data_IF_641261332696
#
_entry.id   IF_641261332696
#
_cell.length_a   1.000
_cell.length_b   1.000
_cell.length_c   1.000
_cell.angle_alpha   90.00
_cell.angle_beta   90.00
_cell.angle_gamma   90.00
#
_symmetry.space_group_name_H-M   'P 1'
#
loop_
_entity.id
_entity.type
_entity.pdbx_description
1 polymer ?
#
# COMPACT_ATOMS: atom_id res chain seq x y z
N UNK A 1 -2.11 -14.87 9.97
CA UNK A 1 -1.11 -14.08 9.15
C UNK A 1 -1.48 -14.14 7.64
N UNK A 2 -2.34 -14.73 6.67
CA UNK A 2 -2.01 -14.83 5.24
C UNK A 2 -2.95 -13.21 5.04
N UNK A 3 -3.57 -12.61 5.62
CA UNK A 3 -4.79 -11.51 5.90
C UNK A 3 -3.19 -10.36 5.69
N UNK A 4 -2.49 -10.35 6.74
CA UNK A 4 -1.63 -9.39 7.10
C UNK A 4 -0.54 -8.98 5.43
N UNK A 5 -0.01 -10.57 5.53
CA UNK A 5 0.64 -10.86 3.53
C UNK A 5 0.00 -9.89 3.07
N UNK A 6 -1.38 -10.14 2.57
CA UNK A 6 -2.15 -9.54 1.54
C UNK A 6 -2.09 -7.97 1.54
N UNK A 7 -2.14 -7.44 2.52
CA UNK A 7 -2.10 -6.28 2.86
C UNK A 7 -1.08 -5.05 2.44
N UNK A 8 0.50 -5.77 2.93
CA UNK A 8 1.86 -5.30 2.74
C UNK A 8 1.91 -5.48 1.23
N UNK A 9 1.44 -6.34 0.35
CA UNK A 9 1.66 -6.88 -1.08
C UNK A 9 0.63 -5.85 -1.80
N UNK A 10 -0.48 -5.33 -1.06
CA UNK A 10 -1.29 -4.19 -2.03
C UNK A 10 -0.81 -3.19 -1.68
N UNK A 11 -0.17 -2.46 -0.81
CA UNK A 11 0.60 -0.82 -0.41
C UNK A 11 1.88 -1.36 -1.10
N UNK A 12 2.50 -2.23 -1.25
CA UNK A 12 4.15 -2.41 -2.07
C UNK A 12 3.81 -2.46 -3.65
N UNK A 13 2.88 -2.98 -3.90
CA UNK A 13 2.43 -2.78 -5.43
C UNK A 13 1.95 -1.61 -5.77
N UNK A 14 1.01 -0.91 -4.75
CA UNK A 14 0.46 0.18 -5.45
C UNK A 14 1.85 1.44 -5.31
N UNK A 15 2.50 1.31 -4.33
CA UNK A 15 3.56 1.87 -4.55
C UNK A 15 4.57 1.59 -6.02
N UNK A 16 4.97 0.53 -6.03
CA UNK A 16 5.38 0.09 -7.57
C UNK A 16 5.03 0.76 -8.72
N UNK A 17 3.55 0.52 -8.81
CA UNK A 17 2.70 0.94 -9.83
C UNK A 17 2.55 2.56 -10.01
N UNK A 18 2.76 3.48 -8.84
CA UNK A 18 3.00 4.61 -8.57
C UNK A 18 3.87 5.22 -9.33
N UNK A 19 5.04 4.48 -8.94
CA UNK A 19 6.73 5.02 -9.11
C UNK A 19 7.25 4.33 -10.04
N UNK A 20 6.66 3.48 -10.88
CA UNK A 20 7.33 3.01 -12.81
C UNK A 20 5.90 3.55 -13.55
N UNK A 21 5.16 4.28 -13.06
CA UNK A 21 4.24 5.00 -13.92
C UNK A 21 3.60 3.90 -14.84
N UNK A 22 3.69 1.89 -14.81
CA UNK A 22 2.87 1.64 -14.88
C UNK A 22 1.37 0.89 -14.23
N UNK A 23 -0.02 2.00 -14.35
CA UNK A 23 -1.05 1.73 -14.03
C UNK A 23 -1.48 0.72 -15.01
N UNK A 24 -1.30 -0.74 -14.41
CA UNK A 24 -2.05 -1.99 -14.78
C UNK A 24 -2.69 -2.60 -13.68
N UNK A 25 -3.68 -1.41 -13.15
CA UNK A 25 -4.34 -1.79 -11.81
C UNK A 25 -5.25 -3.26 -11.89
N UNK A 26 -4.60 -4.33 -11.72
CA UNK A 26 -5.41 -5.82 -11.44
C UNK A 26 -6.36 -5.85 -10.39
N UNK A 27 -8.00 -5.70 -10.72
CA UNK A 27 -8.50 -5.74 -9.63
C UNK A 27 -8.93 -6.62 -9.00
N UNK A 28 -8.45 -8.00 -9.28
CA UNK A 28 -8.92 -9.38 -8.89
C UNK A 28 -7.97 -9.29 -7.81
N UNK A 29 -6.41 -8.62 -8.08
CA UNK A 29 -5.33 -8.96 -7.35
C UNK A 29 -6.01 -7.74 -5.61
N UNK A 30 -6.43 -6.21 -6.46
CA UNK A 30 -6.59 -5.68 -4.89
C UNK A 30 -7.85 -6.21 -4.22
N UNK A 31 -8.92 -6.97 -5.04
CA UNK A 31 -10.15 -7.82 -4.47
C UNK A 31 -10.05 -8.55 -3.43
N UNK A 32 -9.20 -9.39 -4.00
CA UNK A 32 -8.42 -10.58 -3.13
C UNK A 32 -7.52 -10.32 -1.73
N UNK A 33 -7.30 -8.93 -1.38
CA UNK A 33 -6.10 -8.77 -0.55
C UNK A 33 -6.78 -7.61 0.13
N UNK A 34 -7.63 -6.92 -0.07
CA UNK A 34 -8.46 -5.51 0.52
C UNK A 34 -10.04 -5.92 1.11
N UNK A 35 -10.32 -7.24 0.61
CA UNK A 35 -11.64 -7.41 1.09
C UNK A 35 -11.20 -8.16 3.14
N UNK A 36 -11.20 -7.17 3.37
CA UNK A 36 -11.44 -7.27 5.03
C UNK A 36 -12.66 -6.75 6.05
N UNK A 37 -13.31 -7.86 5.86
CA UNK A 37 -14.71 -7.51 7.26
C UNK A 37 -14.31 -7.37 8.67
N UNK A 38 -13.26 -6.72 8.96
CA UNK A 38 -12.37 -6.33 10.19
C UNK A 38 -12.21 -5.32 10.43
N UNK A 39 -12.36 -4.88 11.36
CA UNK A 39 -11.83 -3.60 12.00
C UNK A 39 -10.45 -3.33 12.21
N UNK A 40 -10.23 -4.46 12.84
CA UNK A 40 -8.50 -4.20 12.96
C UNK A 40 -7.49 -4.71 11.57
N UNK A 41 -8.18 -5.25 10.72
CA UNK A 41 -7.76 -5.08 8.69
C UNK A 41 -7.93 -3.81 8.97
N UNK A 42 -8.42 -3.04 9.33
CA UNK A 42 -8.62 -1.63 8.59
C UNK A 42 -7.87 -0.43 9.26
N UNK A 43 -7.48 -0.98 10.75
CA UNK A 43 -6.98 0.06 11.31
C UNK A 43 -5.10 -0.29 10.88
N UNK A 44 -4.41 -1.69 10.77
CA UNK A 44 -3.35 -2.28 10.53
C UNK A 44 -2.91 -1.51 8.62
N UNK A 45 -4.22 -1.48 7.83
CA UNK A 45 -3.93 -1.36 6.52
C UNK A 45 -3.43 0.33 6.14
N UNK A 46 -4.20 1.40 7.12
CA UNK A 46 -4.35 2.75 7.27
C UNK A 46 -3.09 3.06 8.29
N UNK A 47 -2.71 2.84 9.05
CA UNK A 47 -0.87 2.76 9.36
C UNK A 47 0.18 2.25 8.95
N UNK A 48 0.21 1.07 7.82
CA UNK A 48 0.52 1.02 6.62
C UNK A 48 0.97 1.95 5.54
N UNK A 49 -0.41 2.62 5.28
CA UNK A 49 -0.50 3.65 4.39
C UNK A 49 0.24 4.42 4.93
N UNK A 50 -0.18 5.45 5.99
CA UNK A 50 0.47 6.53 7.07
C UNK A 50 2.14 6.24 6.59
N UNK A 51 2.26 4.96 7.28
CA UNK A 51 3.97 5.11 6.95
C UNK A 51 4.48 5.38 5.50
N UNK A 52 4.08 4.66 4.91
CA UNK A 52 4.41 4.62 2.89
C UNK A 52 4.42 5.94 2.35
N UNK A 53 3.14 7.15 3.04
CA UNK A 53 3.52 8.46 3.02
C UNK A 53 4.14 9.01 3.13
N UNK A 54 4.40 9.19 4.31
CA UNK A 54 5.75 9.57 5.54
C UNK A 54 6.94 9.17 4.51
N UNK A 55 7.44 8.12 4.43
CA UNK A 55 8.24 7.66 3.92
C UNK A 55 8.72 8.19 2.08
N UNK A 56 7.78 8.16 1.77
CA UNK A 56 7.58 8.74 0.32
C UNK A 56 7.84 9.78 0.25
N UNK A 57 6.94 11.11 1.08
CA UNK A 57 7.43 11.97 1.27
C UNK A 57 8.80 12.88 1.61
N UNK A 58 9.51 11.90 3.20
CA UNK A 58 10.67 12.55 3.48
C UNK A 58 11.64 12.36 2.74
N UNK A 59 11.46 10.95 1.46
CA UNK A 59 12.79 10.83 0.69
C UNK A 59 12.45 11.58 -0.37
N UNK A 60 11.15 11.77 -0.60
CA UNK A 60 11.46 13.14 -1.61
C UNK A 60 11.71 14.44 -1.64
N UNK A 61 11.69 15.07 0.15
CA UNK A 61 12.17 16.12 0.82
C UNK A 61 13.78 16.00 0.78
N UNK A 62 14.32 14.61 0.66
CA UNK A 62 15.62 14.80 1.40
C UNK A 62 16.49 14.83 -0.32
N UNK A 63 15.35 14.29 -1.07
CA UNK A 63 15.92 13.97 -2.89
C UNK A 63 16.18 15.65 -3.63
N UNK A 64 14.83 16.67 -2.97
CA UNK A 64 14.87 17.95 -3.77
C UNK A 64 15.42 18.68 -3.01
N UNK A 65 15.45 19.19 -1.54
CA UNK A 65 16.50 19.78 -0.67
C UNK A 65 17.69 19.40 -0.17
#
# INVERSE_FOLDING_TARGET
MQLIKGYVLVVLNLVGELWTGFYSRNPDFYDKYSATQTKIGYIFFVTMVTLATVGIASWLYIRIY
#
